data_IF_419447663214
#
_entry.id   IF_419447663214
#
_cell.length_a   1.000
_cell.length_b   1.000
_cell.length_c   1.000
_cell.angle_alpha   90.00
_cell.angle_beta   90.00
_cell.angle_gamma   90.00
#
_symmetry.space_group_name_H-M   'P 1'
#
loop_
_entity.id
_entity.type
_entity.pdbx_description
1 polymer ?
#
# COMPACT_ATOMS: atom_id res chain seq x y z
N UNK A 1 9.39 13.59 7.95
CA UNK A 1 9.99 13.05 6.19
C UNK A 1 8.94 11.64 6.72
N UNK A 2 7.88 11.03 6.22
CA UNK A 2 7.76 8.99 6.02
C UNK A 2 8.64 8.35 5.14
N UNK A 3 9.04 7.50 6.03
CA UNK A 3 10.17 6.90 5.42
C UNK A 3 9.31 5.64 4.59
N UNK A 4 9.19 5.50 3.71
CA UNK A 4 8.61 5.16 2.23
C UNK A 4 8.61 3.39 2.44
N UNK A 5 8.20 2.61 3.21
CA UNK A 5 8.17 1.32 3.63
C UNK A 5 8.11 0.03 2.19
N UNK A 6 7.68 0.74 1.39
CA UNK A 6 7.19 0.30 0.08
C UNK A 6 8.72 0.70 -0.84
N UNK A 7 9.60 -0.10 -0.85
CA UNK A 7 10.35 0.52 -2.18
C UNK A 7 11.00 -0.89 -3.44
N UNK A 8 11.76 -0.46 -4.26
CA UNK A 8 12.08 -1.63 -5.28
C UNK A 8 12.65 -2.73 -4.66
N UNK A 9 13.72 -2.61 -3.67
CA UNK A 9 14.13 -3.40 -2.74
C UNK A 9 13.81 -4.56 -2.06
N UNK A 10 12.47 -4.04 -1.66
CA UNK A 10 11.36 -4.94 -0.90
C UNK A 10 10.49 -5.38 -1.77
N UNK A 11 9.94 -4.85 -2.75
CA UNK A 11 9.53 -5.85 -4.31
C UNK A 11 10.24 -6.87 -4.68
N UNK A 12 11.81 -6.39 -5.29
CA UNK A 12 12.77 -7.47 -5.64
C UNK A 12 12.48 -8.58 -4.42
N UNK A 13 12.96 -8.30 -3.53
CA UNK A 13 12.58 -9.24 -2.16
C UNK A 13 11.46 -10.06 -2.10
N UNK A 14 10.67 -9.73 -2.21
CA UNK A 14 9.10 -10.23 -2.05
C UNK A 14 9.10 -11.33 -3.48
N UNK A 15 9.40 -10.64 -4.55
CA UNK A 15 9.22 -11.18 -5.83
C UNK A 15 9.77 -12.42 -5.56
N UNK A 16 11.26 -12.46 -5.47
CA UNK A 16 12.21 -13.47 -5.46
C UNK A 16 11.53 -14.60 -4.29
N UNK A 17 11.13 -14.30 -3.38
CA UNK A 17 10.63 -15.30 -2.57
C UNK A 17 9.19 -16.14 -2.56
N UNK A 18 7.92 -15.25 -3.77
CA UNK A 18 7.04 -15.73 -4.22
C UNK A 18 6.80 -16.57 -5.44
N UNK A 19 8.22 -16.27 -6.22
CA UNK A 19 8.02 -16.66 -7.87
C UNK A 19 9.38 -17.30 -8.08
N UNK A 20 10.45 -17.21 -7.10
CA UNK A 20 11.75 -18.29 -7.30
C UNK A 20 12.89 -17.02 -8.14
N UNK A 21 12.32 -16.19 -8.71
CA UNK A 21 12.72 -15.38 -9.85
C UNK A 21 12.97 -13.82 -9.64
N UNK A 22 14.00 -13.54 -10.17
CA UNK A 22 14.41 -11.89 -9.98
C UNK A 22 14.04 -11.26 -11.02
N UNK A 23 13.55 -9.83 -11.03
CA UNK A 23 13.02 -8.79 -11.62
C UNK A 23 13.86 -7.87 -11.60
N UNK A 24 13.96 -7.47 -13.28
CA UNK A 24 14.61 -5.93 -13.08
C UNK A 24 14.33 -4.92 -11.90
N UNK A 25 15.17 -4.35 -11.83
CA UNK A 25 14.98 -3.14 -10.74
C UNK A 25 14.30 -2.26 -11.30
N UNK A 26 14.31 -1.83 -12.49
CA UNK A 26 13.13 -0.67 -12.93
C UNK A 26 11.78 -1.27 -13.17
N UNK A 27 11.01 -2.69 -13.19
CA UNK A 27 10.36 -2.80 -12.91
C UNK A 27 10.19 -3.16 -11.53
N UNK A 28 10.76 -3.10 -9.96
CA UNK A 28 10.83 -3.25 -9.38
C UNK A 28 10.50 -2.12 -8.67
N UNK A 29 11.10 -1.04 -9.35
CA UNK A 29 10.92 0.48 -9.00
C UNK A 29 9.29 0.73 -9.34
N UNK A 30 9.39 0.53 -10.87
CA UNK A 30 7.91 0.37 -11.07
C UNK A 30 6.65 0.19 -10.33
N UNK A 31 6.77 -1.00 -10.00
CA UNK A 31 5.83 -2.03 -8.99
C UNK A 31 5.64 -0.88 -7.83
N UNK A 32 6.74 -0.92 -7.17
CA UNK A 32 6.82 0.22 -5.64
C UNK A 32 6.16 1.31 -5.80
N UNK A 33 6.74 2.19 -7.18
CA UNK A 33 5.61 3.43 -7.56
C UNK A 33 4.25 3.24 -8.02
N UNK A 34 3.57 2.31 -8.26
CA UNK A 34 1.93 1.65 -8.01
C UNK A 34 1.77 1.61 -7.12
N UNK A 35 2.33 0.54 -5.77
CA UNK A 35 1.59 0.18 -4.60
C UNK A 35 2.08 1.15 -3.60
N UNK A 36 3.31 2.42 -3.78
CA UNK A 36 3.31 3.05 -2.72
C UNK A 36 2.07 3.96 -2.73
N UNK A 37 1.15 4.42 -3.35
CA UNK A 37 -0.03 5.13 -2.59
C UNK A 37 -0.80 4.58 -1.84
N UNK A 38 -1.05 3.40 -2.09
CA UNK A 38 -1.18 1.87 -1.03
C UNK A 38 -0.91 2.02 0.58
N UNK A 39 0.30 1.71 0.47
CA UNK A 39 1.47 2.20 1.81
C UNK A 39 1.19 2.86 2.35
N UNK A 40 0.70 4.65 1.54
CA UNK A 40 0.22 5.60 2.44
C UNK A 40 -1.17 5.87 2.71
N UNK A 41 -2.49 4.91 2.37
CA UNK A 41 -3.46 4.68 2.49
C UNK A 41 -3.20 3.83 3.62
N UNK A 42 -3.04 2.67 3.64
CA UNK A 42 -2.50 1.68 4.89
C UNK A 42 -2.31 2.75 6.03
N UNK A 43 -0.93 3.17 5.86
CA UNK A 43 -0.56 3.95 7.39
C UNK A 43 -1.71 5.22 7.39
N UNK A 44 -2.42 6.25 6.87
CA UNK A 44 -3.62 6.60 6.82
C UNK A 44 -4.70 6.12 7.45
N UNK A 45 -5.00 4.88 7.31
CA UNK A 45 -5.95 3.72 7.73
C UNK A 45 -5.87 3.43 9.04
N UNK A 46 -4.48 2.59 9.35
CA UNK A 46 -4.00 1.70 10.65
C UNK A 46 -3.91 3.04 11.71
N UNK A 47 -3.76 4.21 11.23
CA UNK A 47 -3.51 5.37 12.51
C UNK A 47 -5.48 5.79 12.68
N UNK A 48 -6.26 5.38 12.32
CA UNK A 48 -7.61 5.92 12.21
C UNK A 48 -8.59 3.98 12.43
N UNK A 49 -7.99 3.41 12.08
CA UNK A 49 -8.78 1.76 12.65
C UNK A 49 -8.14 1.12 13.35
N UNK A 50 -8.35 1.42 14.77
CA UNK A 50 -8.55 0.46 15.72
C UNK A 50 -9.44 -0.80 15.22
N UNK A 51 -8.33 -1.67 14.47
CA UNK A 51 -9.47 -2.92 14.24
C UNK A 51 -10.15 -3.52 15.53
N UNK A 52 -11.15 -2.29 16.52
CA UNK A 52 -12.15 -3.28 17.54
C UNK A 52 -13.63 -2.83 16.94
N UNK A 53 -13.79 -2.73 15.93
CA UNK A 53 -15.19 -2.07 15.00
C UNK A 53 -15.28 -2.74 14.00
N UNK A 54 -17.12 -2.72 13.99
CA UNK A 54 -17.49 -3.95 12.66
C UNK A 54 -17.09 -3.77 11.66
N UNK A 55 -17.49 -4.76 10.53
CA UNK A 55 -17.46 -4.79 9.12
C UNK A 55 -18.29 -3.27 8.48
N UNK A 56 -19.11 -2.60 9.21
CA UNK A 56 -19.46 -1.39 8.48
C UNK A 56 -18.39 0.31 8.62
N UNK A 57 -17.25 -0.18 9.70
CA UNK A 57 -16.44 1.17 10.22
C UNK A 57 -15.24 1.11 8.71
N UNK A 58 -15.24 -0.48 7.98
CA UNK A 58 -14.17 -0.41 6.75
C UNK A 58 -14.91 0.40 5.99
N UNK A 59 -16.24 0.19 5.42
CA UNK A 59 -17.36 0.30 4.59
C UNK A 59 -17.17 2.07 4.55
N UNK A 60 -17.09 2.71 5.82
CA UNK A 60 -17.17 4.05 5.62
C UNK A 60 -16.23 4.35 5.33
N UNK A 61 -15.12 4.53 5.88
CA UNK A 61 -13.84 4.86 5.46
C UNK A 61 -13.26 4.48 4.01
N UNK A 62 -13.78 3.66 3.56
CA UNK A 62 -13.87 3.16 2.28
C UNK A 62 -14.39 3.87 1.03
N UNK A 63 -15.77 4.38 1.30
CA UNK A 63 -16.59 5.67 0.94
C UNK A 63 -16.02 7.20 0.99
N UNK A 64 -15.51 7.11 2.54
CA UNK A 64 -15.03 8.79 2.52
C UNK A 64 -13.89 8.78 1.78
N UNK A 65 -13.20 7.78 1.59
CA UNK A 65 -11.80 7.79 0.98
C UNK A 65 -12.29 7.96 -0.59
N UNK A 66 -12.96 6.97 -1.23
CA UNK A 66 -13.93 7.14 -2.46
C UNK A 66 -14.17 8.83 -2.91
N UNK A 67 -14.81 9.39 -2.06
CA UNK A 67 -15.29 10.55 -2.37
C UNK A 67 -14.47 11.81 -2.37
N UNK A 68 -13.20 11.40 -1.57
CA UNK A 68 -12.16 12.67 -1.78
C UNK A 68 -11.15 12.78 -2.99
N UNK A 69 -11.54 11.71 -3.13
CA UNK A 69 -10.54 11.88 -5.06
C UNK A 69 -11.55 12.39 -6.03
N UNK A 70 -12.87 12.67 -5.64
CA UNK A 70 -13.71 13.53 -7.03
C UNK A 70 -13.35 14.83 -7.03
N UNK A 71 -12.82 15.67 -6.05
CA UNK A 71 -12.04 16.45 -6.25
C UNK A 71 -10.82 17.12 -6.75
#
# INVERSE_FOLDING_TARGET
MNERRIDGEFVTTMLARAHGGSVPQADADGIANFIGPMDNLVEAGVVRIEFDHEPADYERVVATLAAGRRK
#
